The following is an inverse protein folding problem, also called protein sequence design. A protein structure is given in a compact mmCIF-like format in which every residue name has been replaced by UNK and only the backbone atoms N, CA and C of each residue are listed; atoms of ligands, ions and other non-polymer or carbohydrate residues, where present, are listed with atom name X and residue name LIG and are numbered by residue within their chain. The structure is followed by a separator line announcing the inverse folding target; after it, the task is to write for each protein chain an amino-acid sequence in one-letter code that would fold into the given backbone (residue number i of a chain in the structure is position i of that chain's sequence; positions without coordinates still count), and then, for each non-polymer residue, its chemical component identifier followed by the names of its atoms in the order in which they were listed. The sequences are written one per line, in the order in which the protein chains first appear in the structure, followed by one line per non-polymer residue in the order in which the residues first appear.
data_IF_000746079156
#
_entry.id   IF_000746079156
#
_cell.length_a   1.000
_cell.length_b   1.000
_cell.length_c   1.000
_cell.angle_alpha   90.00
_cell.angle_beta   90.00
_cell.angle_gamma   90.00
#
_symmetry.space_group_name_H-M   'P 1'
#
loop_
_entity.id
_entity.type
_entity.pdbx_description
1 polymer ?
#
# COMPACT_ATOMS: atom_id res chain seq x y z
N UNK A 1 -31.49 -15.39 -62.54
CA UNK A 1 -31.91 -16.15 -61.55
C UNK A 1 -31.02 -16.69 -60.96
N UNK A 2 -29.80 -16.15 -60.08
CA UNK A 2 -29.28 -17.00 -59.21
C UNK A 2 -29.37 -17.04 -58.16
N UNK A 3 -29.82 -17.57 -56.74
CA UNK A 3 -29.62 -17.95 -55.53
C UNK A 3 -28.38 -17.81 -54.89
N UNK A 4 -28.58 -17.11 -53.67
CA UNK A 4 -27.20 -16.47 -53.30
C UNK A 4 -27.54 -17.19 -51.82
N UNK A 5 -26.63 -18.43 -51.17
CA UNK A 5 -26.40 -18.83 -50.03
C UNK A 5 -25.78 -18.20 -49.28
N UNK A 6 -26.23 -17.97 -48.46
CA UNK A 6 -26.05 -16.61 -47.45
C UNK A 6 -25.36 -17.82 -45.70
N UNK A 7 -23.79 -17.53 -46.29
CA UNK A 7 -22.54 -18.43 -44.98
C UNK A 7 -22.88 -17.95 -43.58
N UNK A 8 -24.03 -18.18 -42.70
CA UNK A 8 -23.60 -17.69 -41.61
C UNK A 8 -21.84 -17.41 -40.89
N UNK A 9 -22.01 -16.23 -40.89
CA UNK A 9 -20.73 -15.96 -40.13
C UNK A 9 -20.70 -16.32 -38.37
N UNK A 10 -19.63 -17.19 -37.79
CA UNK A 10 -20.07 -17.90 -36.37
C UNK A 10 -19.62 -16.16 -35.82
N UNK A 11 -20.25 -16.20 -34.59
CA UNK A 11 -19.86 -15.24 -33.53
C UNK A 11 -18.69 -15.12 -32.91
N UNK A 12 -18.15 -14.47 -33.39
CA UNK A 12 -16.37 -13.95 -32.85
C UNK A 12 -16.21 -13.80 -31.49
N UNK A 13 -15.27 -14.81 -30.77
CA UNK A 13 -15.16 -14.90 -29.86
C UNK A 13 -14.51 -13.32 -29.16
N UNK A 14 -15.69 -12.99 -28.09
CA UNK A 14 -14.64 -11.45 -27.86
C UNK A 14 -13.91 -11.69 -26.90
N UNK A 15 -12.91 -10.82 -27.75
CA UNK A 15 -11.43 -10.56 -26.88
C UNK A 15 -11.69 -10.39 -25.31
N UNK A 16 -11.25 -11.44 -24.89
CA UNK A 16 -11.20 -11.54 -23.21
C UNK A 16 -10.37 -10.37 -22.12
N UNK A 17 -11.45 -9.68 -21.96
CA UNK A 17 -11.34 -8.87 -20.50
C UNK A 17 -10.36 -9.46 -19.43
N UNK A 18 -9.17 -8.92 -19.43
CA UNK A 18 -8.77 -9.65 -18.13
C UNK A 18 -9.80 -9.80 -17.00
N UNK A 19 -10.25 -10.80 -16.12
CA UNK A 19 -10.96 -10.62 -15.55
C UNK A 19 -10.85 -10.71 -14.51
N UNK A 20 -10.92 -9.34 -13.81
CA UNK A 20 -10.83 -8.52 -12.39
C UNK A 20 -11.77 -9.28 -10.92
N UNK A 21 -10.64 -10.28 -10.83
CA UNK A 21 -10.99 -11.25 -9.17
C UNK A 21 -11.67 -10.15 -8.62
N UNK A 22 -13.34 -10.51 -8.01
CA UNK A 22 -13.95 -10.41 -7.00
C UNK A 22 -13.26 -10.56 -5.42
N UNK A 23 -13.27 -11.61 -5.34
CA UNK A 23 -12.23 -12.44 -4.16
C UNK A 23 -11.23 -11.26 -3.92
N UNK A 24 -10.23 -10.80 -4.36
CA UNK A 24 -9.06 -9.82 -4.12
C UNK A 24 -9.68 -7.98 -4.16
N UNK A 25 -10.80 -7.79 -4.67
CA UNK A 25 -11.77 -6.52 -4.18
C UNK A 25 -12.16 -6.48 -2.86
N UNK A 26 -13.01 -7.95 -2.29
CA UNK A 26 -13.29 -7.74 -1.11
C UNK A 26 -12.56 -8.10 0.29
N UNK A 27 -11.21 -8.22 -0.33
CA UNK A 27 -10.03 -8.51 0.86
C UNK A 27 -9.55 -7.08 1.00
N UNK A 28 -9.63 -6.32 -0.01
CA UNK A 28 -8.88 -5.15 0.06
C UNK A 28 -10.09 -4.32 0.59
N UNK A 29 -11.46 -4.42 0.29
CA UNK A 29 -12.33 -3.55 1.01
C UNK A 29 -12.32 -3.76 2.63
N UNK A 30 -12.59 -5.04 2.96
CA UNK A 30 -12.35 -5.38 4.08
C UNK A 30 -11.19 -5.26 4.96
N UNK A 31 -10.06 -5.10 4.40
CA UNK A 31 -8.37 -4.17 4.85
C UNK A 31 -8.54 -2.99 5.11
N UNK A 32 -9.22 -2.17 4.04
CA UNK A 32 -9.40 -0.99 3.99
C UNK A 32 -10.70 -0.36 5.01
N UNK A 33 -11.35 -0.94 5.04
CA UNK A 33 -12.83 -0.90 6.36
C UNK A 33 -11.92 -0.90 8.09
N UNK A 34 -11.16 -1.89 8.18
CA UNK A 34 -10.85 -2.31 9.44
C UNK A 34 -9.35 -1.12 9.41
N UNK A 35 -8.75 -0.32 8.39
CA UNK A 35 -8.26 0.73 8.50
C UNK A 35 -8.36 1.64 9.05
N UNK A 36 -9.46 2.32 8.34
CA UNK A 36 -10.34 3.59 8.26
C UNK A 36 -11.23 3.53 9.73
N UNK A 37 -11.48 2.51 10.01
CA UNK A 37 -12.40 2.12 11.02
C UNK A 37 -11.65 2.34 12.73
N UNK A 38 -10.52 2.14 12.58
CA UNK A 38 -9.78 2.20 13.70
C UNK A 38 -8.99 3.48 13.89
N UNK A 39 -8.71 4.13 12.76
CA UNK A 39 -8.41 5.59 12.59
C UNK A 39 -9.10 6.31 12.80
N UNK A 40 -10.81 6.50 12.40
CA UNK A 40 -11.41 7.41 12.44
C UNK A 40 -12.41 7.07 14.02
N UNK A 41 -12.41 5.91 14.37
CA UNK A 41 -12.79 5.78 16.36
C UNK A 41 -11.73 5.91 17.24
N UNK A 42 -10.47 4.97 17.09
CA UNK A 42 -9.85 4.35 18.19
C UNK A 42 -8.51 5.87 18.11
N UNK A 43 -8.36 6.22 16.66
CA UNK A 43 -7.14 7.37 16.24
C UNK A 43 -7.51 8.66 16.16
N UNK A 44 -8.69 8.81 16.46
CA UNK A 44 -9.88 10.32 16.50
C UNK A 44 -9.93 10.58 17.74
N UNK A 45 -10.15 9.64 18.88
CA UNK A 45 -9.69 9.95 19.89
C UNK A 45 -8.88 10.51 20.74
N UNK A 46 -7.81 9.71 19.87
CA UNK A 46 -6.52 10.27 20.39
C UNK A 46 -5.91 11.69 20.57
N UNK A 47 -7.01 12.40 19.61
CA UNK A 47 -6.38 13.83 19.11
C UNK A 47 -7.29 14.52 20.54
N UNK A 48 -6.75 15.73 20.43
CA UNK A 48 -7.15 17.05 21.43
C UNK A 48 -8.59 17.29 20.28
N UNK A 49 -9.75 17.58 21.75
CA UNK A 49 -10.70 18.18 21.45
C UNK A 49 -11.44 17.49 20.22
N UNK A 50 -11.45 16.14 20.12
CA UNK A 50 -12.67 15.06 19.44
C UNK A 50 -13.14 14.48 20.48
N UNK A 51 -14.55 14.85 19.87
CA UNK A 51 -15.75 13.91 20.94
C UNK A 51 -15.64 12.41 20.94
N UNK A 52 -15.32 11.28 21.50
CA UNK A 52 -15.68 10.12 21.19
C UNK A 52 -16.62 9.71 20.53
N UNK A 53 -16.25 8.15 19.54
CA UNK A 53 -17.70 7.70 19.33
C UNK A 53 -17.87 6.03 20.40
N UNK A 54 -19.12 5.72 19.90
CA UNK A 54 -19.33 4.32 20.99
C UNK A 54 -18.67 3.84 20.06
N UNK A 55 -17.85 3.00 21.38
CA UNK A 55 -16.79 1.99 21.27
C UNK A 55 -15.18 1.94 19.94
N UNK A 56 -14.23 1.81 20.26
CA UNK A 56 -13.01 1.72 19.64
C UNK A 56 -12.51 0.43 18.91
N UNK A 57 -12.00 0.55 17.77
CA UNK A 57 -11.44 -0.29 16.94
C UNK A 57 -9.87 -0.01 17.15
N UNK A 58 -9.54 -1.00 17.34
CA UNK A 58 -7.80 -1.37 17.67
C UNK A 58 -6.73 -2.49 17.12
N UNK A 59 -7.26 -2.75 15.95
CA UNK A 59 -6.91 -3.90 14.98
C UNK A 59 -6.17 -3.67 13.79
N UNK A 60 -5.20 -3.31 13.52
CA UNK A 60 -4.02 -2.63 12.81
C UNK A 60 -3.60 -3.80 11.50
N UNK A 61 -4.64 -5.15 11.34
CA UNK A 61 -4.41 -5.92 10.87
C UNK A 61 -4.81 -5.57 9.13
N UNK A 62 -5.80 -4.73 8.81
CA UNK A 62 -6.05 -4.65 7.81
C UNK A 62 -4.58 -3.71 7.10
N UNK A 63 -3.98 -3.22 8.03
CA UNK A 63 -2.59 -2.79 7.20
C UNK A 63 -1.86 -3.68 6.73
N UNK A 64 -1.65 -4.74 7.56
CA UNK A 64 -0.93 -5.54 7.26
C UNK A 64 -1.31 -6.67 6.12
N UNK A 65 -2.30 -6.64 5.98
CA UNK A 65 -3.40 -7.65 4.81
C UNK A 65 -2.92 -7.18 3.48
N UNK A 66 -2.79 -4.96 3.67
CA UNK A 66 -2.76 -4.55 2.24
C UNK A 66 -1.19 -4.84 1.95
N UNK A 67 -0.30 -4.61 3.09
CA UNK A 67 1.15 -4.91 2.38
C UNK A 67 1.19 -6.20 2.01
N UNK A 68 0.63 -7.44 2.42
CA UNK A 68 0.69 -8.75 2.24
C UNK A 68 -0.17 -8.70 0.71
N UNK A 69 -1.37 -7.88 0.35
CA UNK A 69 -1.49 -7.58 -0.82
C UNK A 69 -0.30 -7.00 -1.93
N UNK A 70 0.05 -6.60 -1.64
CA UNK A 70 1.18 -5.82 -2.47
C UNK A 70 2.22 -6.82 -3.20
N UNK A 71 2.57 -7.72 -1.71
CA UNK A 71 3.57 -8.86 -1.86
C UNK A 71 2.93 -9.55 -3.02
N UNK A 72 1.47 -10.19 -2.89
CA UNK A 72 1.17 -10.84 -3.79
C UNK A 72 1.01 -10.33 -5.22
N UNK A 73 0.59 -9.20 -5.66
CA UNK A 73 0.64 -8.76 -6.76
C UNK A 73 2.16 -8.06 -7.83
N UNK A 74 3.17 -8.44 -6.89
CA UNK A 74 4.36 -7.86 -6.83
C UNK A 74 4.96 -9.29 -8.51
N UNK A 75 4.16 -10.19 -7.88
CA UNK A 75 4.75 -11.77 -9.21
C UNK A 75 3.92 -11.83 -10.13
N UNK A 76 3.12 -11.47 -10.46
CA UNK A 76 2.33 -11.53 -11.88
C UNK A 76 2.80 -10.10 -12.84
N UNK A 77 2.85 -9.20 -11.87
CA UNK A 77 3.72 -7.78 -12.87
C UNK A 77 4.91 -8.02 -13.28
N UNK A 78 5.53 -8.25 -12.32
CA UNK A 78 6.94 -7.70 -12.70
C UNK A 78 7.79 -8.98 -13.79
N UNK A 79 6.65 -10.22 -14.08
CA UNK A 79 6.65 -10.82 -15.36
C UNK A 79 6.39 -10.11 -16.97
N UNK A 80 6.14 -8.95 -16.82
CA UNK A 80 5.00 -8.77 -17.88
C UNK A 80 6.56 -7.34 -18.24
N UNK A 81 7.34 -7.01 -17.07
CA UNK A 81 7.92 -5.74 -17.79
C UNK A 81 9.22 -5.95 -17.23
N UNK A 82 10.30 -5.28 -17.86
CA UNK A 82 11.83 -5.15 -17.43
C UNK A 82 11.50 -4.27 -15.89
N UNK A 83 12.29 -4.67 -15.01
CA UNK A 83 12.73 -4.21 -13.61
C UNK A 83 11.98 -2.86 -13.58
N UNK A 84 12.91 -2.08 -14.44
CA UNK A 84 12.89 -0.51 -14.58
C UNK A 84 11.85 0.30 -14.86
N UNK A 85 10.94 -0.84 -15.68
CA UNK A 85 9.73 0.13 -16.52
C UNK A 85 8.14 -0.38 -15.32
N UNK A 86 8.90 -1.91 -14.66
CA UNK A 86 7.95 -2.09 -13.30
C UNK A 86 8.06 -1.09 -12.55
N UNK A 87 9.01 -1.27 -12.09
CA UNK A 87 9.17 0.05 -10.97
C UNK A 87 8.66 1.59 -11.23
N UNK A 88 8.84 1.79 -12.22
CA UNK A 88 8.35 3.17 -12.51
C UNK A 88 6.57 3.49 -13.10
N UNK A 89 6.20 1.94 -13.71
CA UNK A 89 4.73 1.66 -13.21
C UNK A 89 4.64 1.93 -12.02
N UNK A 90 5.15 1.52 -10.53
CA UNK A 90 4.16 1.24 -9.20
C UNK A 90 4.71 2.76 -8.87
N UNK A 91 5.67 3.50 -8.97
CA UNK A 91 5.69 4.95 -8.77
C UNK A 91 4.54 5.65 -9.38
N UNK A 92 4.58 5.57 -10.35
CA UNK A 92 3.65 6.35 -11.34
C UNK A 92 1.82 6.16 -10.86
N UNK A 93 1.57 5.04 -10.11
CA UNK A 93 0.65 4.70 -9.72
C UNK A 93 0.20 5.47 -8.36
N UNK A 94 1.23 5.19 -7.97
CA UNK A 94 1.26 6.06 -6.29
C UNK A 94 1.80 7.26 -5.85
N UNK A 95 2.35 7.46 -6.46
CA UNK A 95 3.28 9.11 -5.98
C UNK A 95 2.43 9.97 -6.08
N UNK A 96 1.51 10.31 -7.53
CA UNK A 96 0.96 11.38 -8.03
C UNK A 96 0.06 11.47 -7.03
N UNK A 97 -0.89 10.70 -6.63
CA UNK A 97 -2.33 11.35 -5.65
C UNK A 97 -1.96 11.13 -4.06
N UNK A 98 -0.49 10.68 -4.35
CA UNK A 98 0.13 10.88 -3.03
C UNK A 98 0.39 12.45 -2.55
N UNK A 99 1.57 12.46 -3.90
CA UNK A 99 1.57 14.09 -3.81
C UNK A 99 0.34 15.33 -3.99
N UNK A 100 -0.27 14.90 -4.47
CA UNK A 100 -1.59 16.23 -3.91
C UNK A 100 -2.57 15.93 -3.11
N UNK A 101 -2.46 15.06 -2.26
CA UNK A 101 -3.01 14.47 -0.78
C UNK A 101 -2.12 15.02 -0.10
N UNK A 102 -0.71 14.63 0.02
CA UNK A 102 0.37 15.29 1.30
C UNK A 102 0.07 16.96 1.01
N UNK A 103 0.07 17.76 -0.24
CA UNK A 103 -0.03 18.82 -0.22
C UNK A 103 -1.85 19.74 0.14
N UNK A 104 -2.26 18.70 0.11
CA UNK A 104 -3.91 19.29 0.16
C UNK A 104 -3.45 18.83 1.71
N UNK A 105 -3.22 18.04 2.59
CA UNK A 105 -3.37 17.68 4.38
C UNK A 105 -2.58 18.90 4.91
N UNK A 106 -1.30 19.07 4.11
CA UNK A 106 -0.29 20.30 4.58
C UNK A 106 -0.99 21.29 4.35
N UNK A 107 -1.95 21.69 3.15
CA UNK A 107 -2.34 23.17 2.92
C UNK A 107 -3.82 23.15 4.17
N UNK A 108 -4.36 22.32 4.26
CA UNK A 108 -5.53 22.28 5.61
C UNK A 108 -4.62 22.67 6.80
N UNK A 109 -3.98 21.46 6.75
CA UNK A 109 -3.21 21.60 8.52
C UNK A 109 -2.71 23.05 8.66
N UNK A 110 -2.04 23.68 7.43
CA UNK A 110 -1.37 25.18 7.95
C UNK A 110 -2.45 26.42 8.13
N UNK A 111 -4.13 25.59 7.56
CA UNK A 111 -5.15 26.93 7.77
C UNK A 111 -5.68 26.56 9.16
N UNK A 112 -6.35 25.11 9.48
CA UNK A 112 -7.01 24.86 10.62
C UNK A 112 -6.28 25.27 12.01
N UNK A 113 -5.10 24.42 12.22
CA UNK A 113 -4.43 24.38 13.19
C UNK A 113 -4.04 25.65 13.93
N UNK A 114 -3.71 27.03 13.23
CA UNK A 114 -3.23 27.94 14.31
C UNK A 114 -5.02 28.23 14.77
N UNK A 115 -6.09 27.84 13.97
CA UNK A 115 -7.63 27.94 14.47
C UNK A 115 -7.38 27.07 15.82
N UNK A 116 -7.07 25.58 15.51
CA UNK A 116 -7.89 25.03 16.59
C UNK A 116 -6.57 25.11 18.30
N UNK A 117 -5.62 25.74 17.74
CA UNK A 117 -4.67 26.00 19.08
C UNK A 117 -4.55 27.95 19.57
N UNK A 118 -5.72 28.19 18.87
CA UNK A 118 -5.85 30.04 19.37
C UNK A 118 -4.93 30.98 19.28
N UNK A 119 -4.17 30.14 18.20
CA UNK A 119 -3.41 31.20 17.52
C UNK A 119 -1.88 31.05 18.16
N UNK A 120 -1.64 30.02 19.29
CA UNK A 120 -0.46 30.21 20.45
C UNK A 120 0.10 28.33 19.97
N UNK A 121 1.17 28.17 19.97
CA UNK A 121 1.51 26.60 20.27
C UNK A 121 0.73 25.97 20.96
N UNK A 122 0.05 24.76 20.58
CA UNK A 122 -1.13 23.50 21.12
C UNK A 122 -0.99 22.44 20.83
N UNK A 123 -2.16 21.36 21.43
CA UNK A 123 -1.57 20.38 20.99
C UNK A 123 -1.66 19.55 19.70
N UNK A 124 -2.21 20.49 18.68
CA UNK A 124 -2.49 20.10 16.97
C UNK A 124 -0.88 20.86 16.57
N UNK A 125 -0.36 19.79 16.16
CA UNK A 125 0.80 19.66 15.69
C UNK A 125 0.97 20.61 14.32
N UNK A 126 1.34 21.47 14.57
CA UNK A 126 1.47 23.19 12.89
C UNK A 126 2.65 22.69 12.18
N UNK A 127 2.34 21.93 11.47
CA UNK A 127 3.91 20.90 9.67
C UNK A 127 4.53 21.91 9.68
N UNK A 128 5.73 22.31 9.41
CA UNK A 128 6.10 22.80 8.54
C UNK A 128 7.24 22.50 7.40
N UNK A 129 7.64 23.55 6.48
CA UNK A 129 8.01 23.38 5.12
C UNK A 129 9.32 21.89 5.17
N UNK A 130 10.00 21.97 6.08
CA UNK A 130 11.24 20.84 6.00
C UNK A 130 10.09 19.54 6.30
N UNK A 131 9.08 19.20 7.13
CA UNK A 131 8.47 18.15 7.18
C UNK A 131 7.61 17.56 5.73
N UNK A 132 7.24 18.82 5.30
CA UNK A 132 6.64 19.03 4.14
C UNK A 132 7.84 17.87 2.77
N UNK A 133 8.99 18.69 3.07
CA UNK A 133 9.82 18.23 2.05
C UNK A 133 10.34 16.56 2.13
N UNK A 134 10.31 16.01 3.94
CA UNK A 134 10.86 15.41 4.04
C UNK A 134 9.65 13.74 3.54
N UNK A 135 8.50 14.53 3.72
CA UNK A 135 7.25 13.72 3.59
C UNK A 135 7.43 13.68 1.38
N UNK A 136 7.60 14.88 1.12
CA UNK A 136 7.08 14.24 -0.18
C UNK A 136 8.67 13.03 -0.51
N UNK A 137 9.72 13.68 -0.23
CA UNK A 137 10.77 12.68 -0.37
C UNK A 137 10.62 11.31 -0.21
N UNK A 138 9.41 10.99 0.70
CA UNK A 138 9.59 9.91 1.29
C UNK A 138 10.68 9.25 2.47
N UNK A 139 11.17 10.16 3.05
CA UNK A 139 12.40 10.21 3.93
C UNK A 139 11.96 10.26 5.48
N UNK A 140 10.75 10.66 5.44
CA UNK A 140 10.18 10.86 6.74
C UNK A 140 10.43 10.12 8.19
N UNK A 141 10.49 8.92 7.87
CA UNK A 141 10.83 7.51 8.92
C UNK A 141 12.22 7.71 8.81
N UNK A 142 13.42 8.38 8.40
CA UNK A 142 14.51 8.36 8.93
C UNK A 142 14.68 9.72 9.98
N UNK A 143 13.35 10.00 10.39
CA UNK A 143 13.76 11.11 11.39
C UNK A 143 13.78 10.45 12.68
N UNK A 144 12.88 9.75 12.95
CA UNK A 144 12.45 8.58 14.59
C UNK A 144 11.73 9.74 14.62
N UNK A 145 11.13 10.88 14.57
CA UNK A 145 10.08 11.85 15.24
C UNK A 145 8.86 11.42 14.29
N UNK A 146 7.88 10.39 15.30
CA UNK A 146 6.59 10.39 14.79
C UNK A 146 5.52 11.73 14.95
N UNK A 147 5.67 12.63 15.77
CA UNK A 147 5.32 13.56 15.10
C UNK A 147 5.56 14.79 14.70
N UNK A 148 6.59 14.41 13.59
CA UNK A 148 6.66 15.12 12.07
C UNK A 148 6.14 14.99 11.11
N UNK A 149 5.62 13.78 11.21
CA UNK A 149 4.72 13.60 9.86
C UNK A 149 3.70 14.02 10.16
N UNK A 150 3.51 14.81 8.92
CA UNK A 150 1.66 15.55 8.17
C UNK A 150 0.53 14.51 8.63
N UNK A 151 0.83 13.14 7.72
CA UNK A 151 0.06 12.15 8.35
C UNK A 151 0.61 10.92 8.66
N UNK A 152 0.27 10.22 9.96
CA UNK A 152 0.85 9.21 10.62
C UNK A 152 0.74 8.12 9.46
N UNK A 153 -0.14 7.74 9.06
CA UNK A 153 -0.38 6.75 8.29
C UNK A 153 -0.08 6.44 7.28
N UNK A 154 0.96 7.45 6.71
CA UNK A 154 2.38 7.26 5.75
C UNK A 154 2.76 7.10 5.48
N UNK A 155 3.39 6.37 6.46
CA UNK A 155 4.96 5.64 7.22
C UNK A 155 4.79 4.09 6.23
N UNK A 156 3.59 4.05 5.57
CA UNK A 156 3.71 2.37 4.66
C UNK A 156 4.38 3.05 3.56
N UNK A 157 3.82 3.62 2.80
CA UNK A 157 4.15 4.78 1.47
C UNK A 157 6.08 4.77 0.86
N UNK A 158 6.58 4.93 2.08
CA UNK A 158 8.26 4.40 2.37
C UNK A 158 8.54 3.10 2.09
N UNK A 159 7.88 2.33 3.15
CA UNK A 159 8.38 0.40 3.00
C UNK A 159 8.05 0.20 2.06
N UNK A 160 6.76 0.04 1.45
CA UNK A 160 5.88 0.02 -0.15
C UNK A 160 7.17 0.52 -1.21
N UNK A 161 7.14 1.40 -1.43
CA UNK A 161 8.91 2.17 -2.68
C UNK A 161 10.01 1.18 -2.60
N UNK A 162 10.08 1.01 -0.81
CA UNK A 162 11.56 0.14 -0.65
C UNK A 162 11.04 -1.25 -0.97
N UNK A 163 9.94 -2.11 -0.90
CA UNK A 163 9.87 -3.27 -1.20
C UNK A 163 10.09 -3.70 -3.16
N UNK A 164 9.26 -2.21 -3.51
CA UNK A 164 9.12 -2.40 -5.28
C UNK A 164 10.62 -2.16 -5.39
N UNK A 165 11.69 -1.68 -4.78
CA UNK A 165 12.73 -1.23 -5.11
C UNK A 165 13.78 -2.44 -4.90
N UNK A 166 13.80 -3.16 -3.93
CA UNK A 166 14.01 -4.38 -3.76
C UNK A 166 13.38 -5.30 -4.83
N UNK A 167 12.21 -5.51 -5.05
CA UNK A 167 11.64 -6.22 -5.58
C UNK A 167 12.34 -6.25 -7.36
N UNK A 168 12.19 -4.97 -7.82
CA UNK A 168 13.04 -4.80 -8.83
C UNK A 168 14.50 -4.96 -9.21
N UNK A 169 14.73 -4.79 -7.90
CA UNK A 169 16.87 -5.18 -7.81
C UNK A 169 16.88 -6.66 -7.74
N UNK A 170 16.12 -7.67 -7.72
CA UNK A 170 16.28 -9.01 -7.41
C UNK A 170 16.20 -9.13 -9.01
N UNK A 171 14.63 -9.05 -9.32
CA UNK A 171 14.62 -9.34 -10.88
C UNK A 171 15.60 -8.75 -11.97
N UNK A 172 16.04 -7.75 -11.61
CA UNK A 172 16.85 -6.96 -12.39
C UNK A 172 18.37 -8.20 -12.09
N UNK A 173 18.88 -8.42 -11.53
CA UNK A 173 19.94 -9.21 -10.78
C UNK A 173 19.63 -10.81 -11.76
N UNK A 174 18.48 -11.45 -11.46
CA UNK A 174 18.32 -12.70 -12.13
C UNK A 174 17.99 -12.55 -13.84
N UNK A 175 17.60 -11.24 -13.96
CA UNK A 175 17.52 -11.15 -15.78
C UNK A 175 18.99 -10.87 -16.52
N UNK A 176 19.95 -10.23 -15.37
CA UNK A 176 21.51 -9.98 -16.21
C UNK A 176 22.82 -10.99 -15.39
N UNK A 177 22.21 -11.74 -14.44
CA UNK A 177 23.22 -12.60 -14.07
C UNK A 177 23.46 -14.29 -14.60
N UNK A 178 21.70 -13.93 -15.04
CA UNK A 178 21.50 -15.44 -15.87
C UNK A 178 21.32 -16.43 -14.57
N UNK A 179 21.17 -16.40 -13.36
CA UNK A 179 21.19 -17.17 -12.05
C UNK A 179 20.20 -18.15 -12.45
N UNK A 180 20.53 -19.21 -13.26
CA UNK A 180 19.91 -20.81 -13.86
C UNK A 180 19.27 -21.41 -11.97
N UNK A 181 20.26 -20.80 -10.36
CA UNK A 181 20.90 -21.72 -9.59
C UNK A 181 19.51 -21.58 -8.42
N UNK A 182 19.25 -19.82 -8.26
CA UNK A 182 18.37 -20.09 -7.30
C UNK A 182 16.80 -19.76 -7.32
N UNK A 183 16.05 -20.45 -7.14
CA UNK A 183 14.61 -20.60 -6.81
C UNK A 183 13.66 -19.49 -5.90
N UNK A 184 13.05 -19.32 -6.51
CA UNK A 184 12.20 -18.19 -5.91
C UNK A 184 11.86 -17.94 -4.51
N UNK A 185 11.58 -19.12 -3.63
CA UNK A 185 11.43 -19.75 -2.26
C UNK A 185 12.65 -19.82 -1.76
N UNK A 186 13.82 -19.63 -1.92
CA UNK A 186 14.75 -19.28 -1.50
C UNK A 186 15.10 -17.74 -1.03
N UNK A 187 14.76 -16.59 -2.11
CA UNK A 187 14.77 -15.22 -1.78
C UNK A 187 13.49 -15.06 -1.05
N UNK A 188 12.80 -15.78 -1.07
CA UNK A 188 11.37 -15.80 0.39
C UNK A 188 12.23 -16.09 1.84
N UNK A 189 12.50 -16.93 1.81
CA UNK A 189 13.04 -17.29 3.07
C UNK A 189 14.40 -16.41 3.32
N UNK A 190 15.58 -15.99 2.27
CA UNK A 190 16.41 -15.06 3.04
C UNK A 190 15.80 -13.53 2.98
N UNK A 191 14.52 -12.91 2.67
CA UNK A 191 13.89 -11.73 2.97
C UNK A 191 13.50 -12.16 4.35
N UNK A 192 12.97 -13.47 4.66
CA UNK A 192 12.18 -13.90 6.12
C UNK A 192 13.47 -14.35 6.98
N UNK A 193 14.39 -13.86 6.63
CA UNK A 193 15.23 -14.44 7.52
C UNK A 193 16.00 -12.82 7.82
N UNK A 194 16.10 -11.94 6.68
CA UNK A 194 16.42 -10.64 6.92
C UNK A 194 15.67 -9.57 7.63
N UNK A 195 14.46 -10.38 8.01
CA UNK A 195 12.72 -9.44 8.54
C UNK A 195 13.05 -9.99 9.94
N UNK A 196 13.56 -11.07 10.21
CA UNK A 196 13.57 -11.78 11.51
C UNK A 196 14.54 -11.39 12.47
N UNK A 197 15.99 -11.10 11.81
CA UNK A 197 17.30 -10.38 12.39
C UNK A 197 16.96 -9.23 12.22
N UNK A 198 16.63 -8.72 11.56
CA UNK A 198 16.21 -6.96 12.08
C UNK A 198 16.11 -6.07 13.41
N UNK A 199 15.25 -6.87 14.15
CA UNK A 199 15.56 -5.85 14.93
C UNK A 199 16.83 -6.25 16.17
N UNK A 200 18.20 -7.25 15.31
CA UNK A 200 19.22 -6.77 16.26
C UNK A 200 19.80 -5.53 15.51
N UNK A 201 19.43 -4.73 13.99
CA UNK A 201 19.71 -3.51 13.99
C UNK A 201 19.42 -2.55 14.44
N UNK A 202 17.99 -2.91 14.67
CA UNK A 202 17.12 -1.53 16.42
C UNK A 202 18.36 -1.34 17.56
N UNK A 203 18.63 -2.43 17.91
CA UNK A 203 19.63 -2.31 18.88
C UNK A 203 21.05 -1.37 18.40
N UNK A 204 21.42 -0.99 17.36
CA UNK A 204 22.16 -0.01 17.07
C UNK A 204 21.57 1.09 16.20
N UNK A 205 20.83 1.08 15.75
CA UNK A 205 20.04 1.98 15.10
C UNK A 205 18.45 1.88 14.94
N UNK A 206 17.75 2.41 16.09
CA UNK A 206 16.55 2.78 15.72
C UNK A 206 15.46 2.91 14.66
N UNK A 207 16.12 3.62 13.95
CA UNK A 207 15.51 3.90 12.36
C UNK A 207 15.51 3.16 11.31
N UNK A 208 16.84 2.55 11.27
CA UNK A 208 17.15 1.48 9.79
C UNK A 208 15.97 0.93 9.37
N UNK A 209 15.73 -0.16 10.69
CA UNK A 209 14.74 -1.30 10.13
C UNK A 209 13.36 -0.89 9.23
N UNK A 210 13.27 0.29 10.43
CA UNK A 210 11.45 0.68 9.86
C UNK A 210 11.38 1.63 8.70
N UNK A 211 12.53 2.58 8.60
CA UNK A 211 13.11 3.50 7.42
C UNK A 211 13.44 2.60 6.04
N UNK A 212 14.27 1.40 6.22
CA UNK A 212 14.10 0.86 5.03
C UNK A 212 13.25 0.11 4.66
N UNK A 213 12.21 -0.29 5.43
CA UNK A 213 11.17 -1.23 5.63
C UNK A 213 11.34 -2.88 5.71
N UNK A 214 13.06 -3.26 5.88
CA UNK A 214 12.93 -4.46 6.75
C UNK A 214 12.13 -4.91 7.62
N UNK A 215 11.97 -4.25 8.49
CA UNK A 215 11.09 -4.76 9.98
C UNK A 215 9.12 -5.27 8.71
N UNK A 216 9.06 -4.51 8.17
CA UNK A 216 7.51 -5.65 7.25
C UNK A 216 8.05 -5.79 6.03
N UNK A 217 9.36 -6.30 5.93
CA UNK A 217 9.76 -7.57 4.77
C UNK A 217 9.11 -8.90 4.88
N UNK A 218 8.75 -9.37 5.89
CA UNK A 218 7.95 -10.55 6.20
C UNK A 218 6.77 -10.51 5.63
N UNK A 219 5.28 -9.17 5.68
CA UNK A 219 4.42 -9.39 5.26
C UNK A 219 4.45 -9.60 3.74
N UNK A 220 5.33 -8.19 3.02
CA UNK A 220 5.67 -8.75 1.85
C UNK A 220 6.22 -10.03 0.99
N UNK A 221 6.63 -10.43 1.77
CA UNK A 221 7.16 -12.15 1.60
C UNK A 221 6.19 -12.79 1.65
N UNK A 222 5.27 -12.76 2.74
CA UNK A 222 4.11 -13.83 3.05
C UNK A 222 3.00 -13.69 1.21
N UNK A 223 2.66 -12.42 0.83
CA UNK A 223 1.94 -12.20 -0.51
C UNK A 223 2.76 -12.93 -1.48
N UNK A 224 4.02 -12.63 -1.86
CA UNK A 224 4.90 -13.19 -2.74
C UNK A 224 5.25 -14.38 -2.40
N UNK A 225 5.10 -15.45 -1.45
CA UNK A 225 4.66 -16.49 -1.23
C UNK A 225 3.45 -17.37 -1.41
N UNK A 226 2.27 -16.53 -1.08
CA UNK A 226 0.65 -17.18 -1.84
C UNK A 226 0.89 -17.08 -3.44
N UNK A 227 1.44 -16.52 -3.93
CA UNK A 227 1.81 -16.32 -5.14
C UNK A 227 2.31 -17.04 -6.03
N UNK A 228 3.58 -17.59 -5.51
CA UNK A 228 4.61 -18.72 -5.79
C UNK A 228 3.81 -20.00 -5.64
N UNK A 229 2.95 -20.48 -4.55
CA UNK A 229 2.63 -21.60 -4.63
C UNK A 229 1.05 -21.20 -5.33
N UNK A 230 0.11 -20.18 -5.68
CA UNK A 230 -0.64 -20.25 -6.60
C UNK A 230 -0.18 -20.87 -7.99
N UNK A 231 1.10 -20.32 -8.50
CA UNK A 231 1.60 -20.54 -9.53
C UNK A 231 2.48 -21.97 -9.69
N UNK A 232 1.74 -22.49 -8.56
CA UNK A 232 2.58 -23.94 -8.66
C UNK A 232 4.32 -23.84 -8.25
N UNK A 233 4.97 -22.97 -8.06
CA UNK A 233 6.18 -22.79 -7.87
C UNK A 233 6.95 -22.99 -6.35
N UNK A 234 6.09 -23.41 -5.64
CA UNK A 234 6.34 -22.98 -4.12
C UNK A 234 5.38 -24.59 -3.25
N UNK A 235 5.69 -25.45 -2.99
CA UNK A 235 5.08 -26.23 -1.95
C UNK A 235 3.92 -26.12 -1.17
N UNK A 236 2.67 -27.20 -1.33
CA UNK A 236 1.85 -26.62 0.18
C UNK A 236 2.50 -26.18 1.61
N UNK A 237 3.59 -27.43 2.19
CA UNK A 237 4.36 -27.69 3.35
C UNK A 237 5.47 -26.28 3.60
N UNK A 238 5.61 -25.81 2.18
CA UNK A 238 6.81 -24.35 2.04
C UNK A 238 6.23 -23.76 2.59
N UNK A 239 4.63 -23.17 1.78
CA UNK A 239 3.60 -22.22 2.29
C UNK A 239 3.30 -22.10 3.68
N UNK A 240 3.33 -22.92 4.42
CA UNK A 240 2.51 -23.12 5.46
C UNK A 240 3.86 -22.50 6.39
N UNK A 241 4.53 -23.43 6.30
CA UNK A 241 6.27 -23.28 6.91
C UNK A 241 6.16 -21.39 7.33
N UNK A 242 6.57 -20.86 6.06
CA UNK A 242 6.47 -19.36 5.74
C UNK A 242 5.67 -18.39 6.37
N UNK A 243 4.13 -19.09 5.89
CA UNK A 243 3.08 -18.30 6.86
C UNK A 243 3.32 -18.32 8.44
N UNK A 244 3.46 -19.50 9.21
CA UNK A 244 3.27 -19.88 9.96
C UNK A 244 4.75 -18.73 10.52
N UNK A 245 5.73 -18.65 10.02
CA UNK A 245 6.58 -17.80 10.78
C UNK A 245 6.78 -16.44 10.29
N UNK A 246 5.46 -16.29 9.38
CA UNK A 246 5.05 -14.74 9.14
C UNK A 246 3.97 -14.08 10.40
N UNK A 247 3.24 -15.71 10.61
CA UNK A 247 2.74 -15.01 12.05
C UNK A 247 3.11 -15.08 13.04
N UNK A 248 4.14 -15.98 13.37
CA UNK A 248 5.30 -15.88 14.76
C UNK A 248 6.01 -14.70 15.00
N UNK A 249 6.40 -13.94 13.62
CA UNK A 249 7.32 -12.85 13.76
C UNK A 249 6.04 -11.48 14.18
N UNK A 250 4.77 -11.46 13.48
CA UNK A 250 3.67 -10.96 14.38
C UNK A 250 3.73 -10.76 15.49
N UNK A 251 3.15 -11.85 16.00
CA UNK A 251 3.33 -12.28 17.42
C UNK A 251 3.98 -10.98 18.23
N UNK A 252 5.44 -10.67 17.80
CA UNK A 252 6.51 -9.77 18.42
C UNK A 252 6.49 -8.77 17.84
N UNK A 253 5.98 -8.43 16.39
CA UNK A 253 5.65 -6.62 16.16
C UNK A 253 4.65 -6.38 16.63
N UNK A 254 3.49 -6.79 17.44
CA UNK A 254 1.98 -6.31 17.57
C UNK A 254 2.02 -5.64 18.98
N UNK A 255 1.24 -4.60 19.07
CA UNK A 255 0.99 -4.15 20.53
C UNK A 255 -0.34 -5.36 21.08
N UNK A 256 -1.11 -5.02 22.05
CA UNK A 256 -1.78 -5.56 23.06
C UNK A 256 -3.26 -4.95 22.07
N UNK A 257 -4.52 -5.95 21.57
CA UNK A 257 -4.75 -7.40 22.10
C UNK A 257 -3.43 -8.04 21.03
N UNK A 258 -2.49 -8.60 21.43
CA UNK A 258 -1.36 -9.02 20.00
C UNK A 258 -2.11 -10.31 19.61
N UNK A 259 -2.63 -11.28 20.28
CA UNK A 259 -3.21 -12.43 19.72
C UNK A 259 -4.50 -12.65 18.64
N UNK A 260 -5.25 -11.31 19.05
CA UNK A 260 -6.47 -11.08 18.21
C UNK A 260 -6.20 -10.52 16.92
N UNK A 261 -5.24 -9.68 16.71
CA UNK A 261 -4.55 -8.97 15.71
C UNK A 261 -3.62 -10.51 14.85
N UNK A 262 -2.93 -11.17 15.66
CA UNK A 262 -2.46 -12.11 14.61
C UNK A 262 -3.45 -13.33 14.15
N UNK A 263 -4.06 -13.29 14.79
CA UNK A 263 -5.52 -14.29 14.28
C UNK A 263 -6.49 -13.51 13.13
N UNK A 264 -6.49 -12.56 13.45
CA UNK A 264 -7.45 -11.82 12.10
C UNK A 264 -6.47 -12.02 10.81
N UNK A 265 -5.06 -11.34 11.22
CA UNK A 265 -4.25 -11.44 10.22
C UNK A 265 -4.34 -12.91 9.57
N UNK A 266 -4.27 -14.16 10.00
CA UNK A 266 -4.16 -15.55 9.66
C UNK A 266 -5.51 -15.72 9.15
N UNK A 267 -6.94 -14.85 9.30
CA UNK A 267 -7.75 -15.45 8.60
C UNK A 267 -7.77 -14.54 7.56
N UNK A 268 -7.14 -13.74 6.94
CA UNK A 268 -6.82 -12.62 6.13
C UNK A 268 -5.98 -13.86 5.22
N UNK A 269 -4.78 -13.89 5.64
CA UNK A 269 -3.78 -14.64 4.85
C UNK A 269 -4.64 -16.50 4.27
N UNK A 270 -5.65 -17.02 5.06
CA UNK A 270 -6.57 -17.99 4.46
C UNK A 270 -7.29 -17.21 3.53
N UNK A 271 -8.13 -16.42 3.24
CA UNK A 271 -8.82 -15.82 2.49
C UNK A 271 -8.50 -15.48 1.40
N UNK A 272 -6.68 -14.73 1.38
CA UNK A 272 -6.05 -14.80 0.43
C UNK A 272 -5.57 -15.78 -0.26
N UNK A 273 -5.22 -17.16 0.21
CA UNK A 273 -4.79 -18.48 -0.10
C UNK A 273 -5.94 -18.87 -0.85
N UNK A 274 -7.78 -19.16 -0.65
CA UNK A 274 -8.49 -19.59 -1.13
C UNK A 274 -8.85 -18.19 -2.34
N UNK A 275 -8.76 -16.92 -2.38
CA UNK A 275 -8.32 -15.91 -3.71
C UNK A 275 -7.34 -16.60 -4.92
N UNK A 276 -6.72 -16.40 -4.37
CA UNK A 276 -5.53 -16.89 -4.62
C UNK A 276 -5.45 -18.44 -6.10
N UNK A 277 -6.22 -19.75 -5.66
CA UNK A 277 -6.94 -20.95 -5.93
C UNK A 277 -7.59 -21.17 -6.13
N UNK A 278 -8.65 -20.97 -5.22
CA UNK A 278 -10.28 -21.18 -5.50
C UNK A 278 -11.06 -20.74 -6.41
N UNK A 279 -12.46 -20.46 -6.16
CA UNK A 279 -13.44 -20.36 -7.06
C UNK A 279 -13.11 -18.94 -6.75
N UNK A 280 -13.56 -17.77 -7.93
CA UNK A 280 -14.48 -16.62 -7.31
C UNK A 280 -15.60 -16.62 -6.86
N UNK A 281 -15.34 -15.61 -5.90
CA UNK A 281 -16.62 -15.28 -4.99
C UNK A 281 -17.85 -14.87 -5.58
N UNK A 282 -18.36 -14.41 -6.99
CA UNK A 282 -19.26 -13.64 -7.50
C UNK A 282 -20.71 -14.64 -7.38
N UNK A 283 -20.22 -15.80 -7.08
CA UNK A 283 -21.29 -17.14 -7.03
C UNK A 283 -22.20 -16.71 -5.38
N UNK A 284 -21.73 -15.75 -4.29
CA UNK A 284 -21.71 -15.44 -2.91
C UNK A 284 -21.98 -14.23 -3.06
N UNK A 285 -21.17 -13.21 -3.46
CA UNK A 285 -21.26 -11.66 -3.44
C UNK A 285 -21.69 -11.40 -4.40
N UNK A 286 -22.27 -11.84 -5.94
CA UNK A 286 -22.07 -11.28 -6.95
C UNK A 286 -22.95 -10.24 -6.85
N UNK A 287 -24.11 -10.02 -6.15
CA UNK A 287 -25.40 -8.77 -5.60
C UNK A 287 -24.25 -7.16 -5.51
N UNK A 288 -23.44 -7.77 -4.44
CA UNK A 288 -22.61 -6.40 -3.95
C UNK A 288 -21.00 -6.39 -5.15
N UNK A 289 -20.70 -7.44 -5.92
CA UNK A 289 -19.90 -6.89 -7.22
C UNK A 289 -19.59 -5.58 -7.69
N UNK A 290 -20.81 -4.80 -7.63
CA UNK A 290 -20.23 -3.31 -7.96
C UNK A 290 -20.20 -2.56 -6.94
N UNK A 291 -21.19 -2.19 -6.18
CA UNK A 291 -20.47 -1.71 -4.69
C UNK A 291 -18.86 -1.99 -4.51
N UNK A 292 -18.41 -2.83 -4.21
CA UNK A 292 -17.28 -3.95 -3.66
C UNK A 292 -16.20 -3.35 -4.43
N UNK A 293 -16.54 -3.27 -5.94
CA UNK A 293 -15.51 -3.07 -7.07
C UNK A 293 -15.20 -1.60 -7.28
N UNK A 294 -16.02 -0.99 -7.06
CA UNK A 294 -16.36 0.42 -6.82
C UNK A 294 -15.41 0.67 -5.64
N UNK A 295 -15.68 0.42 -4.18
CA UNK A 295 -15.27 0.66 -3.44
C UNK A 295 -13.34 0.64 -3.00
N UNK A 296 -13.61 -0.83 -3.54
CA UNK A 296 -11.98 -1.41 -3.99
C UNK A 296 -11.45 -0.39 -5.07
N UNK A 297 -11.82 0.38 -6.17
CA UNK A 297 -11.30 1.07 -7.21
C UNK A 297 -10.86 2.25 -6.37
N UNK A 298 -11.42 2.78 -5.21
CA UNK A 298 -11.03 4.44 -4.99
C UNK A 298 -10.50 4.05 -3.31
N UNK A 299 -9.97 2.85 -2.49
CA UNK A 299 -9.53 2.46 -1.44
C UNK A 299 -8.10 3.46 -1.27
N UNK A 300 -7.30 3.69 -2.82
CA UNK A 300 -5.66 4.07 -1.94
C UNK A 300 -6.29 5.68 -1.94
N UNK A 301 -7.21 6.22 -2.53
CA UNK A 301 -8.12 7.52 -2.45
C UNK A 301 -7.94 7.74 -0.84
N UNK A 302 -9.16 6.47 -0.09
CA UNK A 302 -9.82 6.14 0.92
C UNK A 302 -8.64 6.10 2.01
N UNK A 303 -7.10 5.57 1.88
CA UNK A 303 -6.14 5.66 2.55
C UNK A 303 -5.91 7.18 2.64
N UNK A 304 -5.64 7.60 1.37
CA UNK A 304 -4.38 8.80 1.28
C UNK A 304 -5.48 10.04 2.45
N UNK A 305 -6.74 9.85 2.43
CA UNK A 305 -7.44 10.71 3.16
C UNK A 305 -8.18 10.56 4.55
N UNK A 306 -8.20 9.06 5.13
CA UNK A 306 -9.07 9.19 5.73
C UNK A 306 -8.43 9.47 7.28
N UNK A 307 -6.93 9.53 7.36
CA UNK A 307 -7.14 10.02 8.86
C UNK A 307 -6.51 10.83 9.09
N UNK A 308 -5.22 12.13 9.24
CA UNK A 308 -5.62 13.70 9.59
C UNK A 308 -6.52 15.02 8.74
N UNK A 309 -7.13 14.61 7.42
CA UNK A 309 -8.44 14.91 7.11
C UNK A 309 -9.09 14.97 7.96
N UNK A 310 -9.48 13.18 8.44
CA UNK A 310 -10.87 12.46 8.63
C UNK A 310 -10.94 13.46 10.13
N UNK A 311 -9.87 13.03 11.16
CA UNK A 311 -9.65 14.05 12.43
C UNK A 311 -10.02 15.61 12.29
N UNK A 312 -9.85 16.35 11.28
CA UNK A 312 -9.94 17.88 11.12
C UNK A 312 -11.38 17.94 10.60
N UNK A 313 -11.95 17.05 9.99
CA UNK A 313 -13.50 17.49 9.86
C UNK A 313 -13.87 16.59 10.98
N UNK A 314 -13.77 15.50 12.15
CA UNK A 314 -14.16 15.38 12.94
C UNK A 314 -14.19 16.47 13.93
N UNK A 315 -12.80 16.87 14.31
CA UNK A 315 -12.84 18.31 15.23
C UNK A 315 -13.62 19.77 14.95
N UNK A 316 -13.93 19.75 13.63
CA UNK A 316 -14.41 20.78 13.13
C UNK A 316 -16.09 20.19 13.56
N UNK A 317 -16.65 18.89 13.97
CA UNK A 317 -18.08 19.02 13.88
C UNK A 317 -18.12 18.99 15.62
N UNK A 318 -17.36 18.49 16.09
CA UNK A 318 -17.12 18.49 17.76
C UNK A 318 -17.30 20.15 18.28
N UNK A 319 -16.45 20.92 17.42
CA UNK A 319 -16.71 22.50 17.82
C UNK A 319 -17.61 22.89 17.64
N UNK A 320 -18.45 22.82 16.29
CA UNK A 320 -19.75 22.81 16.24
C UNK A 320 -21.02 22.36 16.67
N UNK A 321 -21.02 21.63 18.01
CA UNK A 321 -21.35 21.25 18.99
C UNK A 321 -22.62 19.81 18.13
N UNK A 322 -21.91 19.03 17.13
CA UNK A 322 -22.69 18.41 16.30
C UNK A 322 -23.45 17.19 17.31
N UNK A 323 -24.27 17.07 18.02
CA UNK A 323 -24.20 16.27 19.47
C UNK A 323 -24.46 14.56 18.79
N UNK A 324 -25.13 14.31 17.49
CA UNK A 324 -25.26 12.99 17.40
C UNK A 324 -24.17 12.10 16.71
N UNK A 325 -23.71 11.56 17.54
CA UNK A 325 -21.98 10.48 16.97
C UNK A 325 -22.28 9.85 16.07
N UNK A 326 -23.61 9.76 15.39
CA UNK A 326 -23.95 8.60 13.80
C UNK A 326 -24.02 9.56 12.88
N UNK A 327 -24.32 10.93 13.41
CA UNK A 327 -24.43 12.03 12.40
C UNK A 327 -22.81 12.73 11.95
N UNK A 328 -21.98 12.64 12.85
CA UNK A 328 -20.59 13.06 13.10
C UNK A 328 -20.00 11.95 12.05
N UNK A 329 -20.13 10.52 12.19
CA UNK A 329 -19.18 10.11 11.96
C UNK A 329 -19.60 9.76 10.14
N UNK A 330 -21.07 9.73 10.35
CA UNK A 330 -21.48 9.79 8.83
C UNK A 330 -21.02 10.97 8.01
N UNK A 331 -20.75 12.18 8.27
CA UNK A 331 -20.23 13.39 7.71
C UNK A 331 -18.91 12.92 7.47
N UNK A 332 -18.19 12.88 8.73
CA UNK A 332 -16.61 12.38 8.54
C UNK A 332 -16.22 11.38 7.30
N UNK A 333 -17.04 9.98 7.22
CA UNK A 333 -16.98 8.89 6.48
C UNK A 333 -17.32 9.64 4.91
N UNK A 334 -18.44 10.32 5.11
CA UNK A 334 -18.96 11.00 3.62
C UNK A 334 -17.81 12.11 2.69
N UNK A 335 -17.27 12.68 3.46
CA UNK A 335 -15.87 13.25 3.37
C UNK A 335 -14.90 12.63 2.86
N UNK A 336 -14.50 11.88 3.56
CA UNK A 336 -13.57 10.71 3.30
C UNK A 336 -13.60 10.15 1.95
N UNK A 337 -14.89 9.71 1.77
CA UNK A 337 -15.25 8.95 0.44
C UNK A 337 -15.66 9.71 -0.75
N UNK A 338 -15.71 11.14 -0.86
CA UNK A 338 -15.48 12.08 -2.00
C UNK A 338 -14.52 12.51 -2.00
N UNK A 339 -13.44 12.88 -0.46
CA UNK A 339 -12.16 13.49 -1.20
C UNK A 339 -11.37 12.12 -1.65
N UNK A 340 -11.53 10.76 -1.45
CA UNK A 340 -11.02 9.72 -2.10
C UNK A 340 -11.14 9.66 -3.55
N UNK A 341 -12.71 9.63 -3.73
CA UNK A 341 -13.43 9.69 -4.93
C UNK A 341 -12.50 11.04 -6.27
N UNK A 342 -12.94 11.97 -5.83
CA UNK A 342 -11.87 13.51 -5.89
C UNK A 342 -11.08 13.14 -7.18
N UNK A 343 -9.60 12.36 -5.66
CA UNK A 343 -8.71 12.12 -5.66
C UNK A 343 -8.25 11.29 -6.90
N UNK A 344 -9.08 9.75 -6.75
CA UNK A 344 -8.60 9.16 -7.66
C UNK A 344 -9.33 9.40 -9.04
N UNK A 345 -10.66 9.97 -9.68
CA UNK A 345 -11.05 10.55 -10.66
C UNK A 345 -9.86 11.15 -11.31
N UNK A 346 -9.72 12.40 -10.55
CA UNK A 346 -8.72 13.66 -11.17
C UNK A 346 -7.17 13.91 -10.95
N UNK A 347 -7.18 12.66 -10.38
CA UNK A 347 -5.41 12.63 -10.15
C UNK A 347 -4.47 11.10 -10.73
N UNK A 348 -5.20 10.68 -9.65
CA UNK A 348 -4.85 9.28 -10.20
C UNK A 348 -5.10 8.55 -11.40
N UNK A 349 -6.12 8.56 -11.93
CA UNK A 349 -6.04 7.55 -13.59
C UNK A 349 -5.66 8.39 -14.19
N UNK A 350 -5.98 9.69 -14.66
CA UNK A 350 -5.25 10.37 -15.27
C UNK A 350 -3.54 10.47 -15.68
N UNK A 351 -2.88 10.46 -14.05
CA UNK A 351 -1.84 10.46 -14.35
C UNK A 351 -1.20 9.08 -14.46
N UNK A 352 -1.96 7.57 -13.89
CA UNK A 352 -1.74 6.39 -14.43
C UNK A 352 -1.41 6.75 -15.55
N UNK A 353 -2.44 7.11 -16.56
CA UNK A 353 -2.70 7.07 -17.89
C UNK A 353 -1.65 7.67 -18.59
N UNK A 354 -0.75 8.77 -18.01
CA UNK A 354 0.37 9.48 -18.51
C UNK A 354 2.11 9.04 -18.33
N UNK A 355 1.54 8.11 -17.09
CA UNK A 355 3.20 7.98 -16.89
C UNK A 355 3.67 6.46 -16.77
N UNK A 356 2.50 6.11 -17.13
CA UNK A 356 2.81 4.30 -17.16
C UNK A 356 3.42 3.74 -18.30
N UNK A 357 4.16 3.42 -18.37
CA UNK A 357 4.60 2.75 -19.55
C UNK A 357 4.69 1.98 -20.77
N UNK A 358 4.32 2.96 -21.62
CA UNK A 358 3.72 1.77 -23.12
C UNK A 358 4.03 0.29 -23.00
N UNK A 359 3.12 -0.85 -23.24
CA UNK A 359 3.13 -2.29 -23.47
C UNK A 359 3.54 -1.83 -24.77
N UNK A 360 4.98 -2.41 -24.80
CA UNK A 360 5.44 -2.69 -25.96
C UNK A 360 4.59 -3.75 -27.09
N UNK A 361 3.60 -3.06 -28.51
CA UNK A 361 3.04 -3.65 -29.11
C UNK A 361 3.71 -4.99 -29.64
N UNK A 362 3.18 -5.78 -29.08
CA UNK A 362 3.63 -6.93 -29.91
C UNK A 362 3.13 -6.58 -31.32
N UNK A 363 4.17 -6.13 -32.25
CA UNK A 363 4.53 -6.40 -33.44
C UNK A 363 3.74 -7.60 -34.23
N UNK A 364 3.08 -8.09 -34.66
CA UNK A 364 2.62 -8.88 -35.56
C UNK A 364 3.61 -9.56 -35.94
N UNK A 365 4.30 -10.77 -35.84
CA UNK A 365 5.05 -11.58 -35.79
C UNK A 365 4.93 -11.52 -36.92
N UNK A 366 6.19 -10.94 -37.71
CA UNK A 366 6.63 -10.97 -39.42
C UNK A 366 6.41 -12.64 -39.48
N UNK A 367 5.49 -13.22 -40.30
CA UNK A 367 4.89 -14.41 -41.07
C UNK A 367 6.44 -14.36 -41.67
N UNK A 368 7.52 -15.14 -41.30
CA UNK A 368 8.41 -15.34 -42.34
C UNK A 368 7.63 -15.95 -43.31
N UNK A 369 7.78 -15.33 -44.62
CA UNK A 369 7.59 -16.27 -45.79
C UNK A 369 8.54 -17.63 -45.76
N UNK A 370 7.97 -19.00 -45.57
CA UNK A 370 8.75 -19.94 -45.83
C UNK A 370 9.65 -19.98 -46.84
N UNK A 371 10.84 -20.37 -47.11
CA UNK A 371 11.41 -20.65 -47.86
C UNK A 371 10.57 -21.02 -49.18
N UNK A 372 10.65 -20.64 -50.50
CA UNK A 372 9.71 -21.61 -51.85
C UNK A 372 11.04 -22.38 -52.23
N UNK A 373 10.84 -23.71 -52.32
CA UNK A 373 11.56 -24.91 -52.95
C UNK A 373 12.24 -24.36 -54.44
N UNK A 374 13.14 -24.85 -54.80
CA UNK A 374 13.55 -24.48 -56.36
C UNK A 374 12.75 -25.01 -57.16
N UNK A 375 11.77 -24.71 -57.84
CA UNK A 375 11.29 -24.39 -59.19
C UNK A 375 10.26 -23.44 -59.09
N UNK A 376 10.32 -22.04 -59.43
CA UNK A 376 9.36 -21.76 -60.60
C UNK A 376 9.95 -20.21 -60.86
N UNK A 377 9.67 -19.27 -61.75
CA UNK A 377 10.52 -18.22 -62.17
C UNK A 377 10.02 -17.32 -61.33
N UNK A 378 11.20 -16.24 -61.68
CA UNK A 378 11.17 -14.33 -61.03
C UNK A 378 9.46 -13.51 -61.44
N UNK A 379 9.75 -12.78 -60.91
CA UNK A 379 8.28 -11.91 -60.42
C UNK A 379 8.43 -10.82 -61.66
N UNK A 380 7.73 -10.17 -62.09
CA UNK A 380 7.44 -9.08 -63.25
C UNK A 380 6.67 -8.37 -62.65
N UNK A 381 7.22 -6.78 -62.26
CA UNK A 381 6.94 -5.04 -61.60
C UNK A 381 6.06 -4.80 -61.75
N UNK A 382 4.53 -4.66 -60.83
CA UNK A 382 4.14 -3.71 -61.66
C UNK A 382 3.03 -3.02 -60.09
N UNK A 383 3.64 -2.04 -59.87
CA UNK A 383 3.41 -1.05 -58.56
C UNK A 383 2.20 -0.27 -59.03
N UNK A 384 0.41 -0.53 -57.95
CA UNK A 384 -0.62 0.73 -57.85
C UNK A 384 -0.94 0.82 -56.78
N UNK A 385 -0.77 2.00 -56.21
CA UNK A 385 -0.97 2.34 -55.02
C UNK A 385 -2.32 2.53 -54.33
N UNK A 386 -3.04 1.95 -53.29
CA UNK A 386 -4.24 2.01 -52.45
C UNK A 386 -4.10 2.84 -51.59
N UNK A 387 -5.09 3.88 -51.62
CA UNK A 387 -5.13 4.84 -50.70
C UNK A 387 -5.08 4.31 -49.28
N UNK A 388 -4.97 4.77 -47.94
CA UNK A 388 -5.11 4.42 -46.73
C UNK A 388 -6.44 4.77 -46.33
N UNK A 389 -6.85 3.13 -46.23
CA UNK A 389 -8.80 4.16 -45.20
C UNK A 389 -8.64 4.19 -43.80
N UNK A 390 -9.38 4.93 -43.05
CA UNK A 390 -9.27 5.60 -41.87
C UNK A 390 -9.39 4.87 -40.61
N UNK A 391 -8.23 5.56 -39.88
CA UNK A 391 -7.32 4.75 -38.90
C UNK A 391 -8.85 4.80 -37.81
N UNK A 392 -9.01 3.03 -37.29
CA UNK A 392 -9.68 2.66 -36.15
C UNK A 392 -9.48 3.37 -35.21
N UNK A 393 -10.94 3.63 -34.33
CA UNK A 393 -9.88 3.88 -32.85
C UNK A 393 -9.01 3.07 -31.50
N UNK A 394 -8.52 3.60 -31.70
CA UNK A 394 -7.35 3.13 -30.17
C UNK A 394 -8.54 1.82 -29.04
N UNK A 395 -7.85 1.15 -28.55
CA UNK A 395 -8.38 0.21 -27.91
C UNK A 395 -8.90 0.78 -26.08
N UNK A 396 -9.56 0.38 -25.87
CA UNK A 396 -9.38 0.87 -24.31
C UNK A 396 -8.55 0.30 -23.53
N UNK A 397 -7.57 1.11 -22.44
CA UNK A 397 -7.12 0.43 -21.63
C UNK A 397 -7.44 -0.38 -21.00
N UNK A 398 -6.55 -1.26 -20.51
CA UNK A 398 -6.73 -2.29 -19.22
C UNK A 398 -6.96 -1.87 -17.98
N UNK A 399 -7.49 -2.53 -17.42
CA UNK A 399 -8.49 -2.30 -16.01
C UNK A 399 -7.24 -2.91 -14.92
N UNK A 400 -7.10 -1.51 -14.07
CA UNK A 400 -6.01 -1.39 -12.57
C UNK A 400 -5.89 -2.86 -11.89
N UNK A 401 -4.79 -2.62 -11.66
CA UNK A 401 -4.46 -3.36 -10.28
C UNK A 401 -4.43 -2.06 -9.11
N UNK A 402 -4.86 -2.79 -7.94
CA UNK A 402 -5.35 -2.00 -6.99
C UNK A 402 -4.46 -1.28 -5.79
N UNK A 403 -4.98 -0.20 -5.18
CA UNK A 403 -3.66 0.54 -4.26
C UNK A 403 -4.01 0.72 -2.98
N UNK A 404 -2.82 0.65 -1.92
CA UNK A 404 -2.58 -0.10 -0.44
C UNK A 404 -2.69 0.88 0.79
N UNK A 405 -3.18 0.90 1.55
CA UNK A 405 -3.90 1.64 2.95
C UNK A 405 -2.84 0.92 4.12
N UNK A 406 -2.97 1.55 4.93
CA UNK A 406 -2.13 1.56 6.33
C UNK A 406 -2.64 2.35 7.78
N UNK A 407 -2.48 2.05 9.09
CA UNK A 407 -2.76 2.02 10.30
C UNK A 407 -0.80 2.10 11.46
N UNK A 408 -1.43 2.09 12.63
CA UNK A 408 -0.82 3.56 13.39
C UNK A 408 0.48 2.80 14.61
N UNK A 409 1.13 3.58 15.09
CA UNK A 409 2.21 3.43 16.15
C UNK A 409 1.87 4.19 17.59
N UNK A 410 1.91 3.34 18.59
CA UNK A 410 2.04 3.65 20.06
C UNK A 410 1.92 4.84 20.89
N UNK A 411 0.72 5.09 21.99
CA UNK A 411 0.71 6.19 22.78
C UNK A 411 1.88 6.05 23.25
N UNK A 412 2.66 7.14 23.72
CA UNK A 412 3.76 7.70 24.39
C UNK A 412 2.93 7.66 26.07
N UNK A 413 3.16 7.28 26.74
CA UNK A 413 3.10 7.37 28.41
C UNK A 413 3.70 8.17 28.76
N UNK A 414 2.67 9.01 29.70
CA UNK A 414 3.41 10.73 30.48
C UNK A 414 4.46 10.23 31.06
N UNK A 415 5.39 10.78 31.08
CA UNK A 415 6.96 10.83 32.01
C UNK A 415 6.13 10.96 33.42
N UNK A 416 6.75 9.87 34.36
CA UNK A 416 6.47 10.05 36.08
C UNK A 416 7.16 11.64 36.11
N UNK A 417 6.09 12.00 36.97
CA UNK A 417 7.14 13.26 38.07
C UNK A 417 7.97 12.67 38.79
N UNK A 418 8.99 13.92 38.90
CA UNK A 418 10.82 13.69 39.71
C UNK A 418 10.08 13.77 40.90
N UNK A 419 9.91 12.35 41.77
CA UNK A 419 10.48 12.16 43.01
C UNK A 419 10.82 13.02 43.81
N UNK A 420 10.51 14.44 44.95
CA UNK A 420 11.31 15.26 45.20
C UNK A 420 12.32 14.57 45.90
N UNK A 421 13.93 15.18 46.11
CA UNK A 421 14.86 14.44 46.76
C UNK A 421 14.37 15.14 48.13
N UNK A 422 15.36 13.84 48.81
CA UNK A 422 14.69 14.08 50.14
C UNK A 422 15.87 15.34 50.93
N UNK A 423 15.87 16.23 52.04
CA UNK A 423 16.73 17.62 52.55
C UNK A 423 17.79 16.50 52.58
N UNK A 424 18.60 17.43 51.89
CA UNK A 424 20.31 16.56 53.01
C UNK A 424 20.61 17.43 54.22
N UNK A 425 20.59 16.53 55.04
CA UNK A 425 21.41 17.25 56.43
C UNK A 425 22.74 17.93 56.45
N UNK A 426 22.51 19.31 56.80
CA UNK A 426 24.32 19.78 56.98
C UNK A 426 25.04 19.26 57.28
N UNK A 427 26.10 19.06 56.66
CA UNK A 427 27.56 18.27 57.32
C UNK A 427 27.84 19.16 58.30
N UNK A 428 28.37 18.33 59.02
CA UNK A 428 29.27 19.00 60.47
C UNK A 428 30.72 19.38 60.36
N UNK A 429 31.05 20.45 60.94
CA UNK A 429 32.59 20.83 60.34
C UNK A 429 33.22 19.86 61.34
N UNK A 430 34.73 19.65 60.09
CA UNK A 430 35.80 18.82 60.71
C UNK A 430 36.67 19.68 61.57
N UNK A 431 36.61 19.12 62.89
CA UNK A 431 37.85 19.29 63.57
C UNK A 431 38.94 19.19 63.62
N UNK A 432 40.25 19.91 63.57
CA UNK A 432 41.67 20.25 63.05
C UNK A 432 42.67 19.43 63.76
N UNK A 433 43.44 19.08 63.29
CA UNK A 433 45.01 18.20 63.98
C UNK A 433 46.00 18.98 63.54
N UNK A 434 47.17 19.21 64.18
CA UNK A 434 48.06 20.50 64.42
C UNK A 434 49.43 20.56 63.49
N UNK A 435 49.91 21.98 63.66
CA UNK A 435 50.70 22.57 63.17
C UNK A 435 51.85 21.67 64.02
N UNK A 436 53.50 21.39 64.08
CA UNK A 436 54.28 22.38 63.69
C UNK A 436 55.76 22.44 63.53
N UNK A 437 56.47 23.03 63.71
CA UNK A 437 58.31 23.03 63.15
C UNK A 437 58.25 21.32 63.59
#
# INVERSE_FOLDING_TARGET
MAATTGAARAPGRRAGTSNRKMSWDVIRVLAITFVVAGHVTAGAEAMPDIEPYPGTLRLPFGTFTLLVLSGYFMGPTLRKLSAGRWFQARLARILPAYVVAMLATFLVLRIVVPIFNDGEEGPWYLPGVGDLVRNLLLVHEWTGNMHRRIDASYWTLPVQVAAFAGAALVAWFWWRRRPRRVRPAVVVWGVLGVAAASPVLSGITQVVPTATGLYYAHLFAAGTAIWLWSERRLAGPNLTAILLVVLGLQIFRSSEPRLVIVACLGVMLGLMCLAARGPDWDRVLGVLRRPISWLAGISFGIYLVHQKLGYVVARVLTGMEVEPWWLRLGVVLTVIVLAAWALTVFVERPAHRLLAPARPSRSPQSSRPDAPGPDAPAPDTTEAAESPAPAEPAEPAEPAEPAEPAEPAESAAPAEAPVPAEPVDPAQPVKGAPTRA
#
